data_IF_659028018582
#
_entry.id   IF_659028018582
#
_cell.length_a   1.000
_cell.length_b   1.000
_cell.length_c   1.000
_cell.angle_alpha   90.00
_cell.angle_beta   90.00
_cell.angle_gamma   90.00
#
_symmetry.space_group_name_H-M   'P 1'
#
loop_
_entity.id
_entity.type
_entity.pdbx_description
1 polymer ?
#
# COMPACT_ATOMS: atom_id res chain seq x y z
N UNK A 1 -36.12 38.30 21.73
CA UNK A 1 -34.83 37.42 22.46
C UNK A 1 -34.09 36.31 21.88
N UNK A 2 -32.59 36.98 21.46
CA UNK A 2 -32.00 35.67 20.59
C UNK A 2 -31.89 34.46 21.25
N UNK A 3 -32.10 33.54 20.51
CA UNK A 3 -32.07 32.63 20.54
C UNK A 3 -30.75 31.36 21.31
N UNK A 4 -30.66 31.67 21.98
CA UNK A 4 -29.53 30.60 23.08
C UNK A 4 -29.15 29.66 22.83
N UNK A 5 -28.10 29.61 21.84
CA UNK A 5 -27.62 27.92 22.08
C UNK A 5 -27.67 27.51 20.30
N UNK A 6 -27.92 27.92 19.66
CA UNK A 6 -27.44 28.15 17.87
C UNK A 6 -25.98 28.18 17.07
N UNK A 7 -25.75 29.27 18.01
CA UNK A 7 -23.84 29.04 17.67
C UNK A 7 -23.51 27.69 18.42
N UNK A 8 -23.83 27.40 19.56
CA UNK A 8 -23.06 25.84 20.00
C UNK A 8 -23.58 25.18 19.18
N UNK A 9 -24.99 24.89 18.41
CA UNK A 9 -25.04 24.01 17.75
C UNK A 9 -24.54 23.84 16.28
N UNK A 10 -24.19 25.43 15.57
CA UNK A 10 -23.95 25.02 14.14
C UNK A 10 -21.86 24.87 14.81
N UNK A 11 -21.43 25.44 16.14
CA UNK A 11 -19.98 25.14 16.05
C UNK A 11 -20.05 23.77 16.23
N UNK A 12 -20.89 22.84 16.89
CA UNK A 12 -20.70 21.17 17.08
C UNK A 12 -21.23 20.78 15.91
N UNK A 13 -21.95 20.91 14.83
CA UNK A 13 -21.80 20.46 13.84
C UNK A 13 -20.81 20.93 12.76
N UNK A 14 -20.22 21.89 12.72
CA UNK A 14 -19.14 21.81 12.16
C UNK A 14 -17.47 21.00 12.21
N UNK A 15 -17.80 21.22 13.88
CA UNK A 15 -16.59 20.41 14.22
C UNK A 15 -17.00 18.83 14.10
N UNK A 16 -18.49 18.13 13.89
CA UNK A 16 -18.63 17.21 13.61
C UNK A 16 -18.29 16.59 12.34
N UNK A 17 -18.76 17.30 10.62
CA UNK A 17 -18.59 17.59 9.67
C UNK A 17 -16.78 17.34 9.98
N UNK A 18 -15.91 18.44 10.42
CA UNK A 18 -14.59 18.03 10.01
C UNK A 18 -14.42 16.54 10.85
N UNK A 19 -14.38 16.28 11.85
CA UNK A 19 -14.12 14.80 12.30
C UNK A 19 -14.72 14.14 11.00
N UNK A 20 -16.05 13.92 10.75
CA UNK A 20 -15.98 13.19 9.78
C UNK A 20 -15.04 13.12 8.44
N UNK A 21 -14.71 14.11 7.82
CA UNK A 21 -13.96 14.65 6.69
C UNK A 21 -12.30 14.27 6.97
N UNK A 22 -11.97 14.83 7.96
CA UNK A 22 -10.93 14.84 8.35
C UNK A 22 -10.11 13.23 8.99
N UNK A 23 -10.94 13.42 10.30
CA UNK A 23 -10.54 12.33 11.18
C UNK A 23 -11.18 10.67 10.77
N UNK A 24 -11.94 10.55 10.31
CA UNK A 24 -13.02 9.31 10.05
C UNK A 24 -12.40 9.03 9.16
N UNK A 25 -12.13 9.98 7.99
CA UNK A 25 -11.88 9.61 6.56
C UNK A 25 -10.43 9.34 6.53
N UNK A 26 -9.59 9.82 7.14
CA UNK A 26 -8.77 9.80 7.33
C UNK A 26 -8.10 8.56 7.36
N UNK A 27 -8.40 8.40 8.92
CA UNK A 27 -8.62 6.52 9.06
C UNK A 27 -8.88 5.21 8.16
N UNK A 28 -9.98 5.88 7.30
CA UNK A 28 -10.25 4.69 6.40
C UNK A 28 -9.20 4.92 5.32
N UNK A 29 -8.99 5.78 5.06
CA UNK A 29 -7.71 5.64 3.56
C UNK A 29 -6.57 4.96 4.11
N UNK A 30 -6.21 5.35 5.55
CA UNK A 30 -5.16 4.49 5.79
C UNK A 30 -5.27 3.13 6.25
N UNK A 31 -6.42 2.88 6.20
CA UNK A 31 -6.91 1.55 6.91
C UNK A 31 -6.83 0.76 5.27
N UNK A 32 -7.33 1.46 4.13
CA UNK A 32 -7.40 0.48 2.51
C UNK A 32 -6.24 0.83 2.73
N UNK A 33 -5.34 1.68 2.23
CA UNK A 33 -4.06 1.67 2.18
C UNK A 33 -2.84 0.31 3.26
N UNK A 34 -3.42 0.38 3.79
CA UNK A 34 -2.48 -0.55 4.74
C UNK A 34 -3.19 -2.20 4.47
N UNK A 35 -4.05 -2.35 4.41
CA UNK A 35 -4.55 -3.73 4.17
C UNK A 35 -4.00 -4.08 2.14
N UNK A 36 -4.22 -2.92 1.76
CA UNK A 36 -3.65 -3.11 0.01
C UNK A 36 -2.41 -3.40 -0.23
N UNK A 37 -1.18 -2.79 0.86
CA UNK A 37 0.31 -3.08 1.10
C UNK A 37 0.14 -3.87 1.63
N UNK A 38 -0.26 -4.65 2.29
CA UNK A 38 -0.02 -5.83 2.86
C UNK A 38 -0.43 -6.98 2.43
N UNK A 39 -1.74 -7.29 1.18
CA UNK A 39 -1.53 -7.83 0.19
C UNK A 39 -0.93 -7.97 -0.87
N UNK A 40 -0.02 -6.61 -1.33
CA UNK A 40 0.63 -6.41 -2.07
C UNK A 40 1.85 -7.35 -1.80
N UNK A 41 2.42 -7.17 -0.33
CA UNK A 41 3.82 -7.43 -0.10
C UNK A 41 3.88 -8.93 0.09
N UNK A 42 2.44 -9.53 0.14
CA UNK A 42 2.51 -11.03 -0.36
C UNK A 42 2.65 -11.51 -2.20
N UNK A 43 2.67 -10.53 -2.77
CA UNK A 43 2.85 -11.11 -4.44
C UNK A 43 3.99 -10.10 -4.59
N UNK A 44 4.89 -9.75 -3.86
CA UNK A 44 5.90 -8.44 -4.02
C UNK A 44 7.22 -9.88 -4.16
N UNK A 45 7.96 -10.31 -5.77
CA UNK A 45 8.81 -10.43 -5.66
C UNK A 45 10.18 -10.60 -4.33
N UNK A 46 10.42 -11.66 -3.99
CA UNK A 46 11.61 -12.04 -2.71
C UNK A 46 12.72 -12.44 -3.61
N UNK A 47 13.94 -11.55 -3.32
CA UNK A 47 15.35 -11.66 -3.57
C UNK A 47 15.95 -11.80 -2.23
N UNK A 48 16.57 -10.91 -2.42
CA UNK A 48 17.09 -10.18 -0.79
C UNK A 48 16.49 -9.82 0.70
N UNK A 49 14.61 -9.36 0.21
CA UNK A 49 14.00 -9.03 0.67
C UNK A 49 14.45 -7.20 0.52
N UNK A 50 14.94 -7.13 -0.45
CA UNK A 50 15.28 -5.35 -0.44
C UNK A 50 14.05 -4.98 -0.93
N UNK A 51 13.54 -5.51 -1.87
CA UNK A 51 11.95 -4.84 -2.57
C UNK A 51 11.23 -4.66 -1.37
N UNK A 52 10.60 -5.89 -0.90
CA UNK A 52 9.36 -6.05 -0.17
C UNK A 52 9.79 -4.91 1.05
N UNK A 53 10.85 -4.60 1.42
CA UNK A 53 11.61 -4.48 2.98
C UNK A 53 11.19 -2.76 2.44
N UNK A 54 11.45 -2.06 0.48
CA UNK A 54 11.09 -0.97 0.70
C UNK A 54 9.97 -0.21 0.56
N UNK A 55 8.95 -1.09 0.83
CA UNK A 55 7.85 -0.42 1.09
C UNK A 55 7.96 0.31 1.77
N UNK A 56 6.83 1.80 1.95
CA UNK A 56 6.54 2.30 3.39
C UNK A 56 5.50 2.54 3.36
N UNK A 57 5.37 2.95 4.77
CA UNK A 57 3.78 3.22 5.29
C UNK A 57 2.98 3.71 5.02
N UNK A 58 1.55 3.91 4.48
CA UNK A 58 0.67 4.49 3.76
C UNK A 58 1.12 6.69 4.53
N UNK A 59 0.95 7.03 3.59
CA UNK A 59 1.35 8.68 3.60
C UNK A 59 0.29 9.37 3.41
N UNK A 60 -0.86 9.95 4.60
CA UNK A 60 -2.00 10.67 4.44
C UNK A 60 -1.24 11.77 4.64
N UNK A 61 -2.74 12.97 3.37
CA UNK A 61 -2.48 14.03 2.92
C UNK A 61 -3.91 14.55 2.95
N UNK A 62 -3.96 15.98 4.19
CA UNK A 62 -5.37 16.36 4.21
C UNK A 62 -5.39 18.07 3.67
N UNK A 63 -6.16 17.89 2.28
CA UNK A 63 -5.95 19.54 1.99
C UNK A 63 -7.03 19.72 1.26
N UNK A 64 -7.69 21.03 1.73
CA UNK A 64 -9.31 22.07 1.22
C UNK A 64 -10.36 20.76 1.38
N UNK A 65 -10.40 19.97 2.62
CA UNK A 65 -11.67 18.96 3.06
C UNK A 65 -11.42 17.59 2.35
N UNK A 66 -10.19 17.62 1.51
CA UNK A 66 -10.06 16.30 0.63
C UNK A 66 -8.86 15.48 1.66
N UNK A 67 -8.91 14.03 1.76
CA UNK A 67 -8.05 13.54 2.02
C UNK A 67 -7.66 12.12 1.04
N UNK A 68 -6.16 12.84 0.84
CA UNK A 68 -5.34 11.61 -0.33
C UNK A 68 -4.34 10.96 0.73
N UNK A 69 -4.67 9.81 0.19
CA UNK A 69 -2.98 9.06 0.27
C UNK A 69 -2.27 7.67 -0.44
N UNK A 70 -0.96 8.09 -0.02
CA UNK A 70 -0.11 6.94 -1.28
C UNK A 70 0.37 6.10 -0.31
N UNK A 71 1.19 4.91 -0.81
CA UNK A 71 1.93 4.13 -0.83
C UNK A 71 2.77 3.56 -1.72
N UNK A 72 3.45 2.97 -1.33
CA UNK A 72 4.13 2.47 -2.77
C UNK A 72 5.86 2.01 -2.27
N UNK A 73 6.80 1.68 -3.25
CA UNK A 73 7.57 0.76 -2.56
C UNK A 73 9.13 2.37 -3.06
N UNK A 74 10.38 2.31 -2.26
CA UNK A 74 11.31 3.05 -2.68
C UNK A 74 12.13 2.60 -3.28
N UNK A 75 12.37 1.15 -3.53
CA UNK A 75 13.75 0.45 -4.54
C UNK A 75 13.59 1.22 -5.83
N UNK A 76 14.82 1.78 -6.69
CA UNK A 76 14.66 2.09 -7.53
C UNK A 76 14.20 1.60 -8.59
N UNK A 77 14.42 0.09 -8.80
CA UNK A 77 13.91 -0.97 -9.69
C UNK A 77 12.57 -1.35 -9.57
N UNK A 78 11.68 -0.65 -8.32
CA UNK A 78 10.50 -1.55 -7.68
C UNK A 78 9.46 -1.22 -9.02
N UNK A 79 9.39 -0.53 -10.23
CA UNK A 79 8.67 -0.03 -10.75
C UNK A 79 8.93 -0.58 -12.18
N UNK A 80 9.81 -1.26 -12.68
CA UNK A 80 10.27 -1.99 -13.73
C UNK A 80 9.82 -3.40 -13.32
N UNK A 81 9.94 -3.86 -11.96
CA UNK A 81 9.54 -5.17 -11.55
C UNK A 81 8.18 -5.37 -11.67
N UNK A 82 7.31 -4.09 -11.14
CA UNK A 82 6.20 -4.04 -11.03
C UNK A 82 5.59 -4.71 -12.73
N UNK A 83 6.56 -3.59 -13.43
CA UNK A 83 5.61 -3.97 -15.13
C UNK A 83 6.30 -4.93 -15.46
N UNK A 84 7.26 -6.06 -15.20
CA UNK A 84 7.82 -7.53 -15.47
C UNK A 84 6.44 -8.38 -15.86
N UNK A 85 7.00 -9.34 -16.82
CA UNK A 85 5.60 -10.26 -17.81
C UNK A 85 5.26 -11.28 -16.64
N UNK A 86 6.33 -11.60 -15.77
CA UNK A 86 6.35 -12.79 -14.80
C UNK A 86 6.34 -14.06 -15.76
N UNK A 87 7.11 -13.97 -17.02
CA UNK A 87 7.58 -14.73 -17.55
C UNK A 87 8.58 -15.59 -16.47
N UNK A 88 9.42 -15.15 -16.03
CA UNK A 88 10.50 -15.70 -15.48
C UNK A 88 10.19 -16.45 -14.15
N UNK A 89 8.75 -16.66 -13.34
CA UNK A 89 8.23 -17.03 -12.29
C UNK A 89 8.52 -18.44 -12.40
N UNK A 90 9.39 -18.69 -11.28
CA UNK A 90 9.30 -20.10 -10.98
C UNK A 90 10.35 -20.77 -11.59
N UNK A 91 11.32 -19.94 -12.22
CA UNK A 91 12.09 -20.37 -13.87
C UNK A 91 13.55 -20.51 -12.66
N UNK A 92 14.26 -21.17 -13.12
CA UNK A 92 16.18 -21.03 -12.93
C UNK A 92 16.81 -19.69 -13.41
N UNK A 93 17.26 -19.24 -12.50
CA UNK A 93 18.35 -17.91 -12.64
C UNK A 93 19.58 -18.12 -13.19
N UNK A 94 19.96 -17.93 -14.41
CA UNK A 94 21.14 -17.87 -15.15
C UNK A 94 22.78 -17.35 -14.14
N UNK A 95 22.09 -15.95 -13.72
CA UNK A 95 23.51 -15.76 -13.53
C UNK A 95 23.24 -15.38 -11.48
N UNK A 96 22.88 -16.01 -11.09
CA UNK A 96 22.41 -16.25 -9.55
C UNK A 96 23.53 -16.41 -8.77
N UNK A 97 23.61 -15.07 -8.10
CA UNK A 97 24.82 -14.74 -7.43
C UNK A 97 25.94 -13.84 -7.66
N UNK A 98 26.12 -13.63 -9.04
CA UNK A 98 26.70 -12.75 -9.45
C UNK A 98 26.09 -11.60 -10.83
N UNK A 99 26.33 -10.50 -10.92
CA UNK A 99 25.99 -9.48 -11.93
C UNK A 99 27.11 -9.75 -13.51
N UNK A 100 26.02 -9.01 -14.42
CA UNK A 100 26.90 -9.16 -15.74
C UNK A 100 28.44 -9.12 -15.67
N UNK A 101 28.55 -7.79 -14.81
CA UNK A 101 29.93 -7.45 -14.55
C UNK A 101 31.20 -8.65 -13.69
N UNK A 102 30.20 -9.70 -13.47
CA UNK A 102 31.10 -10.46 -12.56
C UNK A 102 31.42 -10.27 -10.95
N UNK A 103 30.57 -9.56 -10.61
CA UNK A 103 30.38 -8.66 -9.48
C UNK A 103 29.68 -9.91 -8.67
N UNK A 104 30.58 -10.58 -7.54
CA UNK A 104 29.51 -11.35 -6.61
C UNK A 104 28.45 -10.61 -5.56
N UNK A 105 26.99 -10.88 -5.71
CA UNK A 105 26.56 -10.12 -4.66
C UNK A 105 25.75 -10.92 -3.66
N UNK A 106 25.19 -10.48 -2.59
CA UNK A 106 24.94 -11.40 -1.73
C UNK A 106 23.82 -12.58 -1.70
N UNK A 107 23.81 -13.12 -0.63
CA UNK A 107 22.84 -14.80 -0.68
C UNK A 107 21.51 -14.29 -0.88
N UNK A 108 21.19 -14.97 -1.97
CA UNK A 108 19.54 -14.87 -2.09
C UNK A 108 18.40 -15.46 -0.91
N UNK A 109 17.29 -14.97 -1.19
CA UNK A 109 16.33 -15.88 -0.18
C UNK A 109 16.10 -17.38 -0.40
N UNK A 110 15.11 -17.51 0.42
CA UNK A 110 15.05 -19.43 0.53
C UNK A 110 14.68 -19.93 -0.80
N UNK A 111 14.40 -19.21 -1.75
CA UNK A 111 14.34 -19.59 -3.57
C UNK A 111 15.42 -19.92 -4.11
N UNK A 112 16.45 -20.04 -3.68
CA UNK A 112 17.59 -20.51 -3.91
C UNK A 112 18.00 -19.38 -5.63
N UNK A 113 18.59 -20.52 -6.81
CA UNK A 113 18.87 -19.80 -8.03
C UNK A 113 17.66 -20.00 -8.73
N UNK A 114 16.38 -20.40 -7.95
CA UNK A 114 14.88 -19.97 -8.85
C UNK A 114 14.79 -18.33 -8.47
N UNK A 115 13.65 -18.23 -9.51
CA UNK A 115 13.38 -16.65 -9.67
C UNK A 115 11.74 -17.23 -8.42
N UNK A 116 11.51 -16.16 -7.80
CA UNK A 116 10.59 -16.14 -6.60
C UNK A 116 8.92 -16.87 -7.38
N UNK A 117 8.83 -17.99 -7.02
CA UNK A 117 7.82 -18.65 -7.97
C UNK A 117 6.02 -17.83 -7.21
N UNK A 118 6.11 -17.33 -5.83
CA UNK A 118 4.80 -16.73 -5.19
C UNK A 118 4.91 -15.18 -6.04
N UNK A 119 5.79 -14.72 -6.79
CA UNK A 119 6.07 -13.36 -7.35
C UNK A 119 4.56 -13.13 -8.00
N UNK A 120 4.05 -12.08 -8.14
CA UNK A 120 3.15 -11.98 -9.26
C UNK A 120 3.16 -10.87 -9.84
N UNK A 121 3.17 -10.36 -11.43
CA UNK A 121 3.17 -9.19 -12.29
C UNK A 121 2.02 -7.96 -11.65
N UNK A 122 2.29 -6.62 -11.59
CA UNK A 122 1.84 -5.94 -10.55
C UNK A 122 1.05 -6.31 -9.38
N UNK A 123 2.16 -6.66 -9.05
CA UNK A 123 1.92 -6.67 -7.60
C UNK A 123 1.18 -6.01 -6.83
N UNK A 124 1.52 -4.62 -6.77
CA UNK A 124 0.76 -3.74 -5.72
C UNK A 124 -0.74 -3.49 -6.77
N UNK A 125 -0.73 -3.27 -7.96
CA UNK A 125 -2.57 -3.10 -8.51
C UNK A 125 -3.19 -4.44 -8.12
N UNK A 126 -2.39 -5.85 -7.84
CA UNK A 126 -3.29 -7.16 -7.88
C UNK A 126 -3.80 -6.95 -5.94
N UNK A 127 -2.31 -6.48 -5.43
CA UNK A 127 -2.75 -6.33 -4.06
C UNK A 127 -4.39 -5.03 -3.49
N UNK A 128 -4.28 -4.13 -3.83
CA UNK A 128 -5.02 -3.52 -4.15
C UNK A 128 -6.77 -4.26 -4.86
N UNK A 129 -6.63 -4.67 -5.78
CA UNK A 129 -7.87 -5.34 -6.58
C UNK A 129 -8.89 -6.46 -5.39
N UNK A 130 -7.75 -7.01 -4.80
CA UNK A 130 -7.77 -8.17 -3.66
C UNK A 130 -8.54 -7.75 -2.43
N UNK A 131 -8.42 -6.50 -2.21
CA UNK A 131 -9.25 -5.85 -1.07
C UNK A 131 -10.44 -4.53 -1.20
N UNK A 132 -10.20 -4.75 -2.73
CA UNK A 132 -11.44 -3.82 -3.43
C UNK A 132 -12.86 -4.24 -2.59
N UNK A 133 -13.37 -5.79 -2.68
CA UNK A 133 -14.70 -5.77 -2.01
C UNK A 133 -14.70 -5.33 -0.22
N UNK A 134 -13.72 -4.99 0.33
CA UNK A 134 -13.37 -4.73 1.63
C UNK A 134 -13.79 -3.40 1.95
N UNK A 135 -13.43 -2.37 0.94
CA UNK A 135 -13.46 -0.92 1.13
C UNK A 135 -14.88 -1.08 1.96
N UNK A 136 -16.58 -1.30 1.35
CA UNK A 136 -17.62 -0.92 2.03
C UNK A 136 -17.52 -0.92 3.06
N UNK A 137 -16.55 -2.39 4.15
CA UNK A 137 -16.97 -2.35 4.97
C UNK A 137 -15.68 -2.06 5.94
N UNK A 138 -14.74 -1.25 5.32
CA UNK A 138 -13.69 -0.60 5.85
C UNK A 138 -14.12 1.17 6.26
N UNK A 139 -15.28 1.74 5.19
CA UNK A 139 -15.68 2.58 5.42
C UNK A 139 -16.69 2.57 6.39
N UNK A 140 -17.81 1.79 6.40
CA UNK A 140 -18.96 1.63 7.82
C UNK A 140 -18.26 1.57 9.04
N UNK A 141 -16.95 0.73 9.24
CA UNK A 141 -15.75 0.51 10.57
C UNK A 141 -15.71 1.95 11.06
N UNK A 142 -14.94 2.75 9.71
CA UNK A 142 -14.31 4.09 10.12
C UNK A 142 -15.53 5.16 10.27
N UNK A 143 -16.68 4.88 9.47
CA UNK A 143 -17.71 5.89 9.96
C UNK A 143 -18.60 5.89 11.26
N UNK A 144 -18.82 4.50 11.75
CA UNK A 144 -20.02 4.08 12.59
C UNK A 144 -20.81 3.88 12.42
N UNK A 145 -21.02 3.07 11.11
CA UNK A 145 -22.20 2.67 10.69
C UNK A 145 -22.27 1.39 10.23
#
# INVERSE_FOLDING_TARGET
>A
MPVKGIERVKRNFRMAIKDIGEGKTERAVYETLWQGSAMAAQMTPIDSSNLVNSQYAPQIDVHDGKVSGSVGYTAAYAAAVHEASGKLKGKPRADFGRTRAGVSFGGGTGNGNYWDPNAEPEFLTKGFDQIKGAIPAILMRNYGV
#
